data_IF_561980161525
#
_entry.id   IF_561980161525
#
_cell.length_a   1.000
_cell.length_b   1.000
_cell.length_c   1.000
_cell.angle_alpha   90.00
_cell.angle_beta   90.00
_cell.angle_gamma   90.00
#
_symmetry.space_group_name_H-M   'P 1'
#
loop_
_entity.id
_entity.type
_entity.pdbx_description
1 polymer ?
#
# COMPACT_ATOMS: atom_id res chain seq x y z
N UNK A 1 6.40 -7.38 14.72
CA UNK A 1 7.60 -6.76 14.35
C UNK A 1 7.90 -6.20 13.51
N UNK A 2 8.17 -4.93 13.38
CA UNK A 2 8.01 -3.97 11.67
C UNK A 2 9.26 -4.49 11.41
N UNK A 3 8.99 -4.73 10.28
CA UNK A 3 10.16 -4.83 8.55
C UNK A 3 10.75 -3.81 8.67
N UNK A 4 12.37 -3.90 8.39
CA UNK A 4 13.44 -3.42 7.90
C UNK A 4 12.85 -1.95 6.77
N UNK A 5 12.05 -2.77 5.82
CA UNK A 5 11.59 -1.82 4.62
C UNK A 5 10.14 -1.09 6.19
N UNK A 6 9.79 -1.13 6.53
CA UNK A 6 8.45 -0.36 6.52
C UNK A 6 9.19 0.91 7.80
N UNK A 7 10.19 -0.05 8.82
CA UNK A 7 11.42 0.72 9.88
C UNK A 7 11.84 2.46 9.04
N UNK A 8 12.20 1.87 7.32
CA UNK A 8 13.24 2.70 6.88
C UNK A 8 12.51 4.06 6.25
N UNK A 9 10.77 3.62 5.42
CA UNK A 9 9.90 4.45 4.95
C UNK A 9 9.10 5.14 6.03
N UNK A 10 9.11 4.82 7.31
CA UNK A 10 8.88 5.55 8.29
C UNK A 10 9.86 6.48 8.95
N UNK A 11 11.61 6.12 9.17
CA UNK A 11 12.33 7.39 8.79
C UNK A 11 12.10 8.26 7.95
N UNK A 12 12.36 7.90 6.81
CA UNK A 12 11.94 8.57 5.86
C UNK A 12 11.08 9.73 5.84
N UNK A 13 9.60 9.19 6.00
CA UNK A 13 8.45 9.76 6.15
C UNK A 13 8.39 10.88 7.27
N UNK A 14 9.32 10.49 8.51
CA UNK A 14 9.44 11.40 9.62
C UNK A 14 10.49 12.44 9.31
N UNK A 15 11.56 12.33 8.12
CA UNK A 15 12.71 13.41 7.52
C UNK A 15 12.19 14.47 7.10
N UNK A 16 11.02 14.07 5.96
CA UNK A 16 10.55 15.24 4.98
C UNK A 16 9.93 15.68 5.65
N UNK A 17 9.28 15.36 7.00
CA UNK A 17 7.90 15.94 7.55
C UNK A 17 6.44 15.67 6.86
N UNK A 18 6.44 14.35 6.69
CA UNK A 18 5.46 14.06 6.27
C UNK A 18 4.77 12.91 7.37
N UNK A 19 3.08 12.80 7.21
CA UNK A 19 2.60 12.40 8.52
C UNK A 19 2.64 10.96 9.03
N UNK A 20 2.94 10.20 9.94
CA UNK A 20 2.98 9.12 10.65
C UNK A 20 2.08 8.75 11.50
N UNK A 21 0.96 7.74 11.18
CA UNK A 21 0.13 7.71 11.93
C UNK A 21 0.53 6.64 12.86
N UNK A 22 0.32 6.45 14.12
CA UNK A 22 0.29 5.38 15.20
C UNK A 22 -0.67 4.39 14.70
N UNK A 23 -1.97 5.11 15.02
CA UNK A 23 -3.71 4.20 14.53
C UNK A 23 -4.09 3.91 13.06
N UNK A 24 -4.46 3.50 12.51
CA UNK A 24 -5.83 3.57 11.75
C UNK A 24 -6.65 4.61 11.59
N UNK A 25 -6.27 5.68 11.13
CA UNK A 25 -7.61 6.75 11.09
C UNK A 25 -7.32 7.83 9.76
N UNK A 26 -8.11 8.53 9.72
CA UNK A 26 -8.31 9.73 8.50
C UNK A 26 -8.31 10.82 9.17
N UNK A 27 -6.48 11.32 9.08
CA UNK A 27 -5.54 11.86 9.64
C UNK A 27 -6.45 13.58 9.33
N UNK A 28 -7.45 13.54 8.91
CA UNK A 28 -8.14 15.05 8.61
C UNK A 28 -9.31 15.79 9.56
N UNK A 29 -9.34 17.01 9.86
CA UNK A 29 -9.87 17.55 10.93
C UNK A 29 -11.02 18.52 9.75
N UNK A 30 -12.07 18.77 10.37
CA UNK A 30 -12.80 20.09 9.77
C UNK A 30 -12.31 21.24 9.71
N UNK A 31 -11.71 22.16 8.83
CA UNK A 31 -11.30 23.49 8.73
C UNK A 31 -11.95 24.49 7.70
N UNK A 32 -11.70 25.52 8.00
CA UNK A 32 -12.73 26.83 7.55
C UNK A 32 -12.31 26.39 6.00
N UNK A 33 -10.45 26.53 6.05
CA UNK A 33 -9.61 26.82 4.84
C UNK A 33 -9.90 25.63 3.88
N UNK A 34 -9.64 24.01 4.52
CA UNK A 34 -9.37 22.56 3.67
C UNK A 34 -10.58 22.17 3.58
N UNK A 35 -12.08 22.57 4.05
CA UNK A 35 -12.94 21.91 3.69
C UNK A 35 -13.40 20.79 4.48
N UNK A 36 -14.38 20.44 4.26
CA UNK A 36 -14.74 18.89 4.97
C UNK A 36 -13.78 17.88 5.44
N UNK A 37 -13.92 16.88 6.28
CA UNK A 37 -13.39 15.43 6.33
C UNK A 37 -13.08 14.90 4.95
N UNK A 38 -14.12 14.69 4.50
CA UNK A 38 -14.78 14.32 3.12
C UNK A 38 -13.96 14.39 1.82
N UNK A 39 -13.96 15.94 2.07
CA UNK A 39 -13.35 16.91 0.69
C UNK A 39 -11.20 16.64 0.82
N UNK A 40 -11.30 17.17 2.08
CA UNK A 40 -9.93 16.73 2.43
C UNK A 40 -9.10 15.26 1.65
N UNK A 41 -10.01 14.28 2.07
CA UNK A 41 -9.79 12.64 2.09
C UNK A 41 -9.65 12.37 0.52
N UNK A 42 -11.06 13.15 -0.18
CA UNK A 42 -11.31 13.14 -1.83
C UNK A 42 -10.10 13.30 -2.52
N UNK A 43 -9.78 14.58 -1.94
CA UNK A 43 -8.65 15.83 -2.92
C UNK A 43 -7.19 14.72 -2.54
N UNK A 44 -6.88 14.05 -1.01
CA UNK A 44 -5.77 13.23 -1.04
C UNK A 44 -5.56 11.96 -1.92
N UNK A 45 -6.72 11.43 -2.21
CA UNK A 45 -6.94 10.26 -2.81
C UNK A 45 -6.40 10.26 -4.38
N UNK A 46 -6.86 11.72 -4.79
CA UNK A 46 -6.70 11.94 -6.03
C UNK A 46 -5.13 12.14 -6.25
N UNK A 47 -4.66 13.16 -5.42
CA UNK A 47 -3.56 13.73 -5.43
C UNK A 47 -2.59 12.09 -5.65
N UNK A 48 -2.55 11.03 -4.86
CA UNK A 48 -1.75 10.36 -4.66
C UNK A 48 -2.13 9.13 -5.83
N UNK A 49 -3.29 9.30 -6.09
CA UNK A 49 -3.50 8.78 -7.61
C UNK A 49 -2.83 9.56 -8.86
N UNK A 50 -2.67 10.60 -9.47
CA UNK A 50 -1.94 10.93 -9.72
C UNK A 50 -0.24 11.21 -9.82
N UNK A 51 0.31 11.00 -8.54
CA UNK A 51 1.31 10.61 -8.39
C UNK A 51 1.63 9.20 -8.90
N UNK A 52 0.82 8.04 -8.33
CA UNK A 52 0.83 7.10 -8.81
C UNK A 52 1.44 6.43 -10.34
N UNK A 53 0.39 7.70 -10.74
CA UNK A 53 0.33 7.68 -12.61
C UNK A 53 1.19 8.38 -13.17
N UNK A 54 1.82 9.07 -12.37
CA UNK A 54 3.32 9.50 -12.83
C UNK A 54 4.09 8.66 -12.83
N UNK A 55 4.46 8.07 -11.82
CA UNK A 55 5.43 6.65 -11.69
C UNK A 55 4.96 5.10 -12.31
N UNK A 56 4.14 5.16 -12.42
CA UNK A 56 3.79 4.18 -13.40
C UNK A 56 3.92 4.48 -14.90
N UNK A 57 3.66 5.96 -15.28
CA UNK A 57 4.26 6.03 -17.19
C UNK A 57 5.51 6.08 -16.94
N UNK A 58 6.41 6.24 -16.15
CA UNK A 58 7.86 6.35 -16.10
C UNK A 58 8.60 4.98 -16.82
N UNK A 59 7.65 3.92 -17.15
CA UNK A 59 7.98 2.91 -17.44
C UNK A 59 8.25 2.65 -18.92
N UNK A 60 7.30 3.77 -19.80
CA UNK A 60 7.46 4.09 -21.09
C UNK A 60 9.02 4.33 -21.32
N UNK A 61 9.79 5.12 -20.34
CA UNK A 61 11.26 5.87 -20.93
C UNK A 61 12.21 4.14 -20.90
N UNK A 62 11.86 2.98 -19.79
CA UNK A 62 12.27 1.64 -19.45
C UNK A 62 12.18 1.17 -21.04
N UNK A 63 11.43 1.07 -21.56
CA UNK A 63 10.79 0.44 -22.75
C UNK A 63 11.26 1.11 -23.26
N UNK A 64 11.64 2.52 -23.67
CA UNK A 64 12.77 3.55 -24.67
C UNK A 64 14.07 2.65 -24.94
N UNK A 65 14.28 2.81 -23.57
CA UNK A 65 15.71 2.47 -23.50
C UNK A 65 16.10 1.08 -24.10
N UNK A 66 15.17 -0.23 -24.40
CA UNK A 66 15.14 -1.62 -24.55
C UNK A 66 14.89 -1.98 -25.64
N UNK A 67 14.19 -0.80 -26.66
CA UNK A 67 14.29 -0.58 -28.15
C UNK A 67 15.47 -0.13 -28.66
N UNK A 68 16.13 0.95 -27.80
CA UNK A 68 17.52 1.65 -28.15
C UNK A 68 18.71 0.52 -28.20
N UNK A 69 18.32 -0.98 -27.58
CA UNK A 69 19.67 -1.31 -27.33
C UNK A 69 20.42 -1.17 -25.95
N UNK A 70 19.61 -0.56 -24.90
CA UNK A 70 20.54 -0.88 -24.23
C UNK A 70 20.66 -2.01 -23.19
N UNK A 71 22.27 -1.89 -22.51
CA UNK A 71 22.71 -3.13 -21.73
C UNK A 71 21.54 -3.88 -21.26
N UNK A 72 21.52 -5.38 -20.87
CA UNK A 72 20.36 -5.42 -19.94
C UNK A 72 20.65 -4.98 -18.25
N UNK A 73 22.25 -4.99 -17.64
CA UNK A 73 22.36 -4.04 -16.54
C UNK A 73 21.68 -2.86 -16.52
N UNK A 74 21.76 -2.38 -17.43
CA UNK A 74 21.15 -1.17 -17.10
C UNK A 74 19.45 -0.93 -17.39
N UNK A 75 18.85 -1.25 -18.15
CA UNK A 75 17.51 -1.65 -18.22
C UNK A 75 17.20 -2.15 -16.92
N UNK A 76 17.97 -3.63 -16.39
CA UNK A 76 17.50 -3.88 -14.79
C UNK A 76 17.54 -2.88 -13.96
N UNK A 77 18.30 -2.26 -14.16
CA UNK A 77 18.73 -0.97 -12.89
C UNK A 77 17.62 -0.21 -13.16
N UNK A 78 17.48 0.12 -14.05
CA UNK A 78 15.91 0.88 -14.11
C UNK A 78 14.11 0.59 -13.77
N UNK A 79 14.43 -0.78 -13.92
CA UNK A 79 13.21 -1.02 -13.36
C UNK A 79 13.55 -1.82 -11.77
N UNK A 80 14.69 -2.03 -11.64
CA UNK A 80 14.16 -1.79 -10.12
C UNK A 80 14.45 -0.99 -9.60
N UNK A 81 14.44 0.63 -9.54
CA UNK A 81 13.99 1.58 -9.31
C UNK A 81 12.80 2.25 -9.12
N UNK A 82 12.37 1.90 -10.70
CA UNK A 82 11.10 2.37 -10.73
C UNK A 82 10.14 1.59 -9.93
N UNK A 83 10.46 -0.07 -9.86
CA UNK A 83 9.73 -0.66 -8.99
C UNK A 83 9.70 -0.63 -7.27
N UNK A 84 10.82 0.15 -6.98
CA UNK A 84 11.22 0.77 -5.70
C UNK A 84 10.36 1.68 -5.63
N UNK A 85 10.28 2.82 -6.06
CA UNK A 85 9.80 4.05 -5.87
C UNK A 85 7.99 3.77 -5.35
N UNK A 86 7.40 2.72 -6.79
CA UNK A 86 6.12 2.43 -6.09
C UNK A 86 5.88 2.14 -4.93
N UNK A 87 6.88 1.01 -4.48
CA UNK A 87 6.80 0.26 -3.01
C UNK A 87 6.88 1.74 -2.15
N UNK A 88 7.43 2.25 -2.06
CA UNK A 88 7.83 3.70 -0.98
C UNK A 88 6.79 4.47 -0.97
N UNK A 89 6.22 5.00 -2.39
CA UNK A 89 5.06 5.81 -2.25
C UNK A 89 3.75 4.80 -1.98
N UNK A 90 3.56 3.62 -1.97
CA UNK A 90 2.72 3.21 -1.45
C UNK A 90 2.49 2.81 0.42
N UNK A 91 4.04 2.49 0.26
CA UNK A 91 4.15 2.31 1.78
C UNK A 91 4.32 3.61 3.08
N UNK A 92 4.48 4.36 2.07
CA UNK A 92 4.44 6.02 3.06
C UNK A 92 2.85 6.27 2.90
N UNK A 93 2.24 6.21 2.22
CA UNK A 93 0.81 6.18 2.11
C UNK A 93 -0.06 5.77 3.20
N UNK A 94 -0.13 3.93 3.43
CA UNK A 94 0.04 3.69 4.39
C UNK A 94 -0.13 4.22 5.53
N UNK A 95 1.46 4.59 5.70
CA UNK A 95 1.95 5.02 7.46
C UNK A 95 1.21 6.10 7.49
N UNK A 96 0.45 7.33 6.59
CA UNK A 96 0.33 8.37 6.80
C UNK A 96 -1.51 8.09 7.32
N UNK A 97 -1.91 7.23 7.26
CA UNK A 97 -3.18 6.59 7.58
C UNK A 97 -3.07 5.60 8.63
N UNK A 98 -1.98 5.74 9.33
CA UNK A 98 -1.78 4.68 10.25
C UNK A 98 -2.21 3.18 10.21
N UNK A 99 -1.75 2.48 9.30
CA UNK A 99 -2.02 1.35 8.44
C UNK A 99 -0.58 0.95 8.49
N UNK A 100 -0.69 -0.01 9.04
CA UNK A 100 0.46 -1.16 9.52
C UNK A 100 1.35 -1.90 8.37
N UNK A 101 2.42 -1.39 6.99
CA UNK A 101 2.26 -1.87 6.25
C UNK A 101 2.38 -3.48 6.23
N UNK A 102 3.03 -3.69 7.18
CA UNK A 102 3.27 -5.69 7.39
C UNK A 102 2.37 -6.22 7.27
N UNK A 103 1.35 -5.58 8.35
CA UNK A 103 0.05 -6.23 8.65
C UNK A 103 -1.11 -6.60 7.57
N UNK A 104 -1.07 -5.28 6.97
CA UNK A 104 -1.93 -5.47 5.77
C UNK A 104 -1.09 -6.05 4.57
N UNK A 105 -0.03 -6.06 4.44
CA UNK A 105 0.20 -6.63 3.30
C UNK A 105 0.30 -8.77 3.36
N UNK A 106 1.08 -8.79 4.70
CA UNK A 106 0.36 -10.20 5.54
C UNK A 106 -1.10 -11.13 4.98
N UNK A 107 -2.35 -9.85 5.01
CA UNK A 107 -3.77 -10.18 4.91
C UNK A 107 -3.31 -10.44 3.16
N UNK A 108 -2.89 -9.38 2.48
CA UNK A 108 -2.89 -9.53 0.68
C UNK A 108 -2.94 -11.02 0.44
N UNK A 109 -1.65 -10.88 0.90
CA UNK A 109 -0.80 -12.16 0.82
C UNK A 109 -1.82 -13.31 0.95
N UNK A 110 -2.09 -13.70 1.67
CA UNK A 110 -2.99 -14.59 2.70
C UNK A 110 -4.15 -14.66 1.45
N UNK A 111 -4.68 -14.23 1.47
CA UNK A 111 -5.69 -13.95 0.38
C UNK A 111 -5.54 -14.41 -0.61
N UNK A 112 -4.35 -13.68 -1.23
CA UNK A 112 -3.88 -14.12 -2.73
C UNK A 112 -3.35 -15.70 -3.07
N UNK A 113 -2.99 -16.42 -1.61
CA UNK A 113 -2.63 -17.47 -1.31
C UNK A 113 -3.94 -18.52 -1.60
N UNK A 114 -5.17 -18.17 -0.63
CA UNK A 114 -6.33 -18.94 -1.19
C UNK A 114 -6.80 -18.58 -2.64
N UNK A 115 -6.24 -18.56 -3.49
CA UNK A 115 -6.83 -18.51 -4.87
C UNK A 115 -6.38 -19.50 -5.70
N UNK A 116 -6.55 -20.77 -5.13
CA UNK A 116 -6.39 -22.40 -5.58
C UNK A 116 -7.42 -23.02 -6.36
N UNK A 117 -7.53 -23.69 -7.19
CA UNK A 117 -8.42 -24.63 -7.53
C UNK A 117 -9.16 -25.66 -6.49
N UNK A 118 -9.77 -26.51 -6.75
CA UNK A 118 -10.45 -27.29 -6.15
C UNK A 118 -9.66 -28.70 -5.84
N UNK A 119 -8.67 -28.58 -6.68
CA UNK A 119 -7.70 -29.58 -6.83
C UNK A 119 -6.29 -29.15 -5.87
N UNK A 120 -6.17 -27.82 -5.24
CA UNK A 120 -5.16 -26.86 -4.59
C UNK A 120 -4.09 -26.29 -5.39
N UNK A 121 -4.26 -26.83 -6.73
CA UNK A 121 -3.48 -25.95 -8.02
C UNK A 121 -3.83 -24.94 -8.46
N UNK A 122 -3.04 -23.89 -8.72
CA UNK A 122 -3.26 -22.65 -9.39
C UNK A 122 -4.23 -22.66 -10.80
N UNK A 123 -4.86 -21.85 -10.88
CA UNK A 123 -5.83 -21.55 -12.02
C UNK A 123 -5.61 -20.67 -12.71
N UNK A 124 -5.79 -20.70 -14.03
CA UNK A 124 -5.22 -19.27 -15.04
C UNK A 124 -5.99 -19.03 -15.72
N UNK A 125 -6.54 -17.88 -16.44
CA UNK A 125 -6.96 -17.33 -17.53
C UNK A 125 -6.14 -17.22 -18.57
N UNK A 126 -7.01 -17.15 -19.52
CA UNK A 126 -5.67 -16.84 -21.19
C UNK A 126 -4.89 -16.06 -21.26
N UNK A 127 -4.89 -14.70 -20.39
CA UNK A 127 -4.38 -14.21 -19.98
C UNK A 127 -2.84 -14.17 -18.96
N UNK A 128 -2.63 -15.30 -18.61
CA UNK A 128 -1.81 -16.14 -17.41
C UNK A 128 -2.57 -15.04 -16.03
N UNK A 129 -3.13 -14.96 -15.91
CA UNK A 129 -4.13 -14.22 -14.47
C UNK A 129 -4.50 -15.30 -14.10
N UNK A 130 -4.33 -15.02 -12.51
CA UNK A 130 -4.30 -16.68 -11.50
C UNK A 130 -6.11 -15.82 -11.27
N UNK A 131 -6.89 -17.11 -11.05
CA UNK A 131 -8.51 -17.31 -11.18
C UNK A 131 -8.54 -17.36 -9.68
N UNK A 132 -9.46 -17.12 -9.51
CA UNK A 132 -10.07 -17.29 -7.63
C UNK A 132 -10.77 -18.57 -8.03
N UNK A 133 -10.66 -19.45 -6.70
CA UNK A 133 -11.02 -21.03 -6.84
C UNK A 133 -12.06 -20.69 -5.58
N UNK A 134 -12.38 -21.95 -5.12
CA UNK A 134 -13.60 -22.27 -4.27
C UNK A 134 -13.53 -21.93 -3.09
N UNK A 135 -11.94 -21.91 -2.56
CA UNK A 135 -11.15 -21.18 -1.14
C UNK A 135 -10.96 -20.16 -1.07
N UNK A 136 -11.20 -19.13 -2.18
CA UNK A 136 -11.04 -17.76 -1.82
C UNK A 136 -11.75 -16.96 -0.99
N UNK A 137 -11.13 -16.48 -0.29
CA UNK A 137 -11.56 -15.21 0.85
C UNK A 137 -11.03 -13.95 0.21
N UNK A 138 -12.04 -12.77 0.02
CA UNK A 138 -11.52 -11.69 -0.15
C UNK A 138 -10.88 -10.42 0.93
N UNK A 139 -9.67 -10.27 1.36
CA UNK A 139 -9.10 -9.43 2.30
C UNK A 139 -10.14 -8.53 2.61
N UNK A 140 -10.40 -7.79 2.53
CA UNK A 140 -11.23 -6.75 3.07
C UNK A 140 -12.02 -6.90 4.57
N UNK A 141 -12.48 -8.18 4.76
CA UNK A 141 -13.25 -8.48 5.97
C UNK A 141 -12.25 -8.71 7.38
N UNK A 142 -11.08 -8.78 6.54
CA UNK A 142 -9.84 -9.13 8.02
C UNK A 142 -9.05 -7.84 8.13
N UNK A 143 -9.26 -6.96 6.97
CA UNK A 143 -8.47 -5.87 7.05
C UNK A 143 -9.51 -5.00 7.94
N UNK A 144 -10.77 -4.57 7.78
CA UNK A 144 -11.46 -4.28 8.66
C UNK A 144 -11.48 -4.53 9.90
N UNK A 145 -11.68 -6.25 10.47
CA UNK A 145 -11.24 -6.84 11.42
C UNK A 145 -10.02 -5.76 12.53
N UNK A 146 -8.61 -5.82 12.01
CA UNK A 146 -7.18 -5.34 12.26
C UNK A 146 -7.31 -3.86 12.62
N UNK A 147 -8.11 -3.15 11.66
CA UNK A 147 -8.37 -1.70 11.67
C UNK A 147 -9.21 -1.51 12.81
N UNK A 148 -10.64 -2.21 13.33
CA UNK A 148 -11.06 -2.00 14.28
C UNK A 148 -10.09 -2.42 15.45
N UNK A 149 -9.93 -3.72 15.63
CA UNK A 149 -9.14 -3.89 16.74
C UNK A 149 -7.96 -2.98 16.98
N UNK A 150 -7.43 -2.49 16.60
CA UNK A 150 -6.30 -1.54 16.32
C UNK A 150 -6.87 -0.28 17.24
N UNK A 151 -8.14 0.13 16.78
CA UNK A 151 -8.71 1.69 17.68
C UNK A 151 -9.42 1.19 18.70
N UNK A 152 -9.40 0.00 19.23
CA UNK A 152 -10.50 -0.88 20.31
C UNK A 152 -9.64 -0.97 21.25
N UNK A 153 -7.62 -1.34 20.72
CA UNK A 153 -7.03 -1.50 21.67
C UNK A 153 -6.82 0.22 22.22
N UNK A 154 -5.90 0.49 21.44
CA UNK A 154 -5.75 1.81 22.08
C UNK A 154 -7.16 2.90 22.49
N UNK A 155 -8.35 2.99 22.02
CA UNK A 155 -9.18 3.07 23.15
C UNK A 155 -9.06 2.87 24.94
N UNK A 156 -8.69 1.31 24.52
CA UNK A 156 -8.85 0.91 26.27
C UNK A 156 -7.23 1.05 26.78
N UNK A 157 -6.27 2.04 26.25
CA UNK A 157 -4.92 1.92 26.87
C UNK A 157 -5.06 3.83 27.79
N UNK A 158 -6.20 4.06 26.53
CA UNK A 158 -6.47 5.39 26.68
C UNK A 158 -7.12 5.79 28.27
N UNK A 159 -8.23 4.95 28.27
CA UNK A 159 -9.12 5.10 29.45
C UNK A 159 -7.71 4.37 30.81
N UNK A 160 -7.60 3.62 30.54
CA UNK A 160 -6.18 3.16 32.08
C UNK A 160 -5.38 3.38 32.18
N UNK A 161 -5.48 4.90 31.62
CA UNK A 161 -4.37 5.78 31.86
C UNK A 161 -5.03 7.06 32.64
N UNK A 162 -6.28 7.35 32.27
CA UNK A 162 -6.98 7.86 33.18
C UNK A 162 -7.51 7.87 34.72
#
# INVERSE_FOLDING_TARGET
>A
MTSIFTSHVEAFNKLYNLPVNKLPTIPFAKSAELGSVKEQLINRLRRFADILTEEVTEVTQIIDKVEAGDSPAEVLTDIADWLGDIQIYCASEMLKFGLDNDMVLDIIMASNMSKLGADGLPVYDARGKVLKGPGYWPPESQILRYIIAAQRMAAKEAANKQ
#
